data_IF_862541359663
#
_entry.id   IF_862541359663
#
_cell.length_a   1.000
_cell.length_b   1.000
_cell.length_c   1.000
_cell.angle_alpha   90.00
_cell.angle_beta   90.00
_cell.angle_gamma   90.00
#
_symmetry.space_group_name_H-M   'P 1'
#
loop_
_entity.id
_entity.type
_entity.pdbx_description
1 polymer ?
#
# COMPACT_ATOMS: atom_id res chain seq x y z
N UNK A 1 19.78 -15.29 8.02
CA UNK A 1 20.38 -13.96 8.63
C UNK A 1 20.09 -12.94 7.65
N UNK A 2 19.83 -11.51 8.48
CA UNK A 2 19.41 -10.67 7.42
C UNK A 2 21.24 -9.70 7.82
N UNK A 3 21.73 -9.50 7.14
CA UNK A 3 23.19 -8.91 7.30
C UNK A 3 22.22 -7.13 7.03
N UNK A 4 21.86 -6.62 8.54
CA UNK A 4 21.57 -5.33 8.51
C UNK A 4 22.98 -5.12 8.86
N UNK A 5 23.44 -3.96 8.32
CA UNK A 5 25.27 -3.41 8.74
C UNK A 5 24.93 -2.74 10.21
N UNK A 6 23.92 -2.70 11.28
CA UNK A 6 23.98 -2.34 12.35
C UNK A 6 23.74 -3.47 13.18
N UNK A 7 23.62 -4.42 12.97
CA UNK A 7 23.26 -5.65 13.77
C UNK A 7 24.26 -6.88 13.39
N UNK A 8 25.02 -7.57 14.27
CA UNK A 8 25.92 -8.79 14.55
C UNK A 8 27.60 -8.04 13.93
N UNK A 9 28.58 -8.66 14.28
CA UNK A 9 30.09 -8.46 14.51
C UNK A 9 30.98 -9.44 13.36
N UNK A 10 30.24 -8.67 12.00
CA UNK A 10 30.56 -9.62 10.76
C UNK A 10 31.78 -8.78 10.64
N UNK A 11 32.44 -8.40 10.78
CA UNK A 11 34.24 -7.73 10.94
C UNK A 11 35.00 -9.21 11.82
N UNK A 12 34.41 -9.46 12.68
CA UNK A 12 35.24 -10.25 13.43
C UNK A 12 35.08 -11.57 13.23
N UNK A 13 34.21 -11.95 12.22
CA UNK A 13 34.05 -13.53 11.80
C UNK A 13 34.79 -13.18 10.31
N UNK A 14 34.76 -12.21 9.71
CA UNK A 14 35.45 -11.96 8.45
C UNK A 14 36.81 -12.07 9.01
N UNK A 15 37.61 -11.23 9.51
CA UNK A 15 38.93 -11.66 10.27
C UNK A 15 39.59 -12.83 10.77
N UNK A 16 39.05 -13.36 11.36
CA UNK A 16 38.81 -14.80 12.07
C UNK A 16 39.12 -15.78 10.42
N UNK A 17 38.15 -15.95 9.67
CA UNK A 17 38.05 -16.74 8.27
C UNK A 17 39.21 -15.93 7.54
N UNK A 18 39.52 -15.34 7.27
CA UNK A 18 41.10 -14.36 6.72
C UNK A 18 41.96 -14.94 7.46
N UNK A 19 42.29 -15.26 8.86
CA UNK A 19 43.46 -15.77 9.45
C UNK A 19 43.46 -17.17 9.27
N UNK A 20 42.12 -17.80 9.19
CA UNK A 20 42.61 -19.07 8.74
C UNK A 20 42.51 -19.66 7.43
N UNK A 21 42.73 -18.64 6.29
CA UNK A 21 42.84 -18.47 5.30
C UNK A 21 41.69 -19.22 3.85
N UNK A 22 40.42 -18.64 5.16
CA UNK A 22 39.16 -19.17 4.33
C UNK A 22 38.71 -18.29 3.42
N UNK A 23 38.41 -18.06 2.27
CA UNK A 23 37.47 -16.89 1.38
C UNK A 23 36.20 -16.95 1.70
N UNK A 24 36.63 -15.29 2.07
CA UNK A 24 35.25 -14.72 2.93
C UNK A 24 33.90 -14.77 1.89
N UNK A 25 33.60 -15.07 0.59
CA UNK A 25 33.09 -15.10 -0.12
C UNK A 25 31.99 -16.24 -0.08
N UNK A 26 32.17 -17.45 0.61
CA UNK A 26 31.72 -18.34 0.79
C UNK A 26 30.55 -17.98 1.63
N UNK A 27 30.42 -17.68 2.72
CA UNK A 27 29.14 -16.96 3.09
C UNK A 27 28.56 -15.88 2.47
N UNK A 28 28.07 -16.13 1.52
CA UNK A 28 27.30 -15.26 0.40
C UNK A 28 26.09 -14.38 1.28
N UNK A 29 26.15 -13.11 1.09
CA UNK A 29 25.20 -11.82 1.62
C UNK A 29 24.48 -12.55 1.04
N UNK A 30 22.93 -12.38 2.15
CA UNK A 30 21.59 -13.06 1.38
C UNK A 30 21.00 -11.66 0.13
N UNK A 31 21.40 -12.09 -0.84
CA UNK A 31 20.96 -11.42 -2.08
C UNK A 31 20.49 -12.82 -3.01
N UNK A 32 19.10 -12.60 -3.38
CA UNK A 32 18.74 -13.21 -4.14
C UNK A 32 17.48 -14.10 -3.86
N UNK A 33 17.36 -15.16 -4.51
CA UNK A 33 16.48 -16.63 -4.28
C UNK A 33 16.39 -17.00 -2.76
N UNK A 34 15.82 -16.87 -1.96
CA UNK A 34 15.43 -16.87 -0.57
C UNK A 34 15.89 -18.62 -0.58
N UNK A 35 15.26 -19.69 -1.64
CA UNK A 35 15.14 -20.56 -1.43
C UNK A 35 16.73 -21.28 -1.69
N UNK A 36 17.09 -20.99 -3.08
CA UNK A 36 18.41 -21.44 -3.06
C UNK A 36 19.73 -21.14 -2.28
N UNK A 37 19.47 -19.42 -1.44
CA UNK A 37 20.47 -19.28 -0.75
C UNK A 37 20.58 -20.11 0.42
N UNK A 38 19.60 -21.02 1.42
CA UNK A 38 19.29 -21.55 2.28
C UNK A 38 20.04 -22.78 1.85
N UNK A 39 19.98 -23.65 0.59
CA UNK A 39 20.89 -24.65 0.38
C UNK A 39 22.12 -24.54 -0.05
N UNK A 40 22.46 -23.29 -0.51
CA UNK A 40 23.51 -22.84 -0.39
C UNK A 40 24.33 -22.88 0.91
N UNK A 41 23.69 -22.03 1.55
CA UNK A 41 24.27 -21.65 3.03
C UNK A 41 24.83 -23.69 3.37
N UNK A 42 23.92 -24.05 3.31
CA UNK A 42 23.89 -25.31 4.22
C UNK A 42 25.11 -25.86 3.70
N UNK A 43 25.43 -26.24 2.42
CA UNK A 43 26.73 -26.81 2.44
C UNK A 43 28.65 -26.06 2.65
N UNK A 44 27.92 -24.23 2.60
CA UNK A 44 28.97 -23.67 2.63
C UNK A 44 29.03 -23.57 4.44
N UNK A 45 28.33 -23.77 5.26
CA UNK A 45 28.44 -23.68 6.93
C UNK A 45 28.96 -25.40 6.95
N UNK A 46 28.02 -26.28 6.38
CA UNK A 46 28.94 -27.48 6.57
C UNK A 46 30.93 -27.76 6.35
N UNK A 47 30.91 -27.05 5.21
CA UNK A 47 32.19 -26.89 4.50
C UNK A 47 33.10 -26.32 5.74
N UNK A 48 32.67 -25.60 6.67
CA UNK A 48 33.02 -24.23 7.27
C UNK A 48 33.19 -24.59 8.95
N UNK A 49 32.30 -25.98 9.00
CA UNK A 49 31.96 -26.14 10.42
C UNK A 49 33.41 -26.58 11.08
N UNK A 50 34.68 -26.86 11.02
CA UNK A 50 35.01 -27.11 12.24
C UNK A 50 35.89 -25.26 12.41
N UNK A 51 35.75 -24.93 11.22
CA UNK A 51 36.20 -23.00 11.33
C UNK A 51 35.56 -22.48 12.50
N UNK A 52 34.01 -22.48 12.25
CA UNK A 52 32.99 -22.02 12.75
C UNK A 52 32.65 -22.31 14.38
N UNK A 53 33.25 -24.02 14.45
CA UNK A 53 32.90 -24.49 15.94
C UNK A 53 33.93 -23.80 16.88
N UNK A 54 35.43 -23.90 16.02
CA UNK A 54 36.48 -23.10 16.75
C UNK A 54 36.00 -21.75 16.84
N UNK A 55 35.52 -20.85 15.41
CA UNK A 55 35.31 -19.17 16.31
C UNK A 55 34.20 -19.11 17.25
N UNK A 56 33.09 -20.11 17.34
CA UNK A 56 31.71 -19.88 18.52
C UNK A 56 32.63 -20.26 19.62
N UNK A 57 33.28 -21.82 19.76
CA UNK A 57 34.12 -21.62 20.90
C UNK A 57 35.10 -20.91 21.68
N UNK A 58 35.92 -20.05 21.08
CA UNK A 58 36.98 -19.53 21.33
C UNK A 58 37.21 -17.94 21.27
N UNK A 59 36.66 -17.29 20.12
CA UNK A 59 36.90 -15.60 19.78
C UNK A 59 35.32 -14.97 20.04
N UNK A 60 33.66 -15.98 19.66
CA UNK A 60 32.88 -15.35 19.81
C UNK A 60 32.00 -15.50 21.32
N UNK A 61 32.23 -13.74 22.09
CA UNK A 61 31.64 -13.95 23.20
C UNK A 61 30.67 -13.56 23.59
N UNK A 62 29.10 -13.73 22.26
CA UNK A 62 28.08 -13.20 22.49
C UNK A 62 27.06 -14.20 22.85
N UNK A 63 26.58 -13.92 23.94
CA UNK A 63 25.31 -14.81 24.22
C UNK A 63 24.59 -15.86 23.15
N UNK A 64 24.00 -15.18 21.74
CA UNK A 64 23.79 -16.08 20.88
C UNK A 64 24.70 -17.05 20.26
N UNK A 65 26.12 -16.93 20.19
CA UNK A 65 26.91 -17.97 20.15
C UNK A 65 27.29 -19.06 20.55
N UNK A 66 26.61 -19.22 21.82
CA UNK A 66 26.35 -20.42 22.70
C UNK A 66 25.54 -20.76 21.99
N UNK A 67 24.37 -20.70 21.70
CA UNK A 67 22.87 -21.81 20.78
C UNK A 67 23.48 -21.94 19.56
N UNK A 68 24.22 -21.08 18.73
CA UNK A 68 25.06 -21.44 17.57
C UNK A 68 25.58 -22.51 17.68
N UNK A 69 26.69 -22.51 19.00
CA UNK A 69 27.54 -23.23 18.64
C UNK A 69 27.48 -24.33 19.19
N UNK A 70 25.88 -25.08 20.04
CA UNK A 70 25.24 -25.65 20.43
C UNK A 70 24.58 -26.65 19.67
N UNK A 71 23.81 -25.91 18.44
CA UNK A 71 23.22 -25.94 17.43
C UNK A 71 24.04 -26.95 16.66
N UNK A 72 25.55 -26.42 16.06
CA UNK A 72 26.69 -27.21 15.48
C UNK A 72 27.42 -28.11 15.64
N UNK A 73 27.09 -28.46 16.96
CA UNK A 73 27.61 -29.59 17.50
C UNK A 73 26.66 -30.73 17.88
N UNK A 74 25.15 -30.56 17.04
CA UNK A 74 24.47 -31.79 17.26
C UNK A 74 24.58 -32.54 15.86
N UNK A 75 24.91 -33.68 16.11
CA UNK A 75 24.86 -34.79 14.44
C UNK A 75 23.39 -34.36 13.94
N UNK A 76 22.67 -34.14 13.97
CA UNK A 76 21.19 -34.16 13.38
C UNK A 76 21.38 -32.31 12.66
N UNK A 77 21.76 -32.17 13.17
CA UNK A 77 22.07 -30.63 12.30
C UNK A 77 23.37 -30.73 11.26
N UNK A 78 24.23 -31.59 11.85
CA UNK A 78 25.47 -31.65 10.91
C UNK A 78 24.63 -31.95 9.59
N UNK A 79 23.68 -33.05 9.73
CA UNK A 79 23.57 -34.17 8.48
C UNK A 79 22.42 -32.98 7.96
N UNK A 80 21.48 -32.41 8.45
CA UNK A 80 21.22 -31.62 8.07
C UNK A 80 21.42 -30.85 6.76
N UNK A 81 22.81 -30.15 7.82
CA UNK A 81 23.56 -29.05 7.08
C UNK A 81 23.95 -30.02 5.55
N UNK A 82 24.91 -31.06 5.49
CA UNK A 82 25.56 -31.74 4.72
C UNK A 82 24.35 -32.21 3.24
N UNK A 83 23.24 -32.70 3.84
CA UNK A 83 22.33 -33.16 3.20
C UNK A 83 21.41 -31.38 2.38
N UNK A 84 21.42 -30.98 3.22
CA UNK A 84 21.05 -29.55 2.50
C UNK A 84 22.13 -29.07 1.71
N UNK A 85 23.55 -29.09 1.99
CA UNK A 85 24.39 -28.79 0.68
C UNK A 85 24.09 -29.50 -0.51
N UNK A 86 24.10 -30.92 -0.39
CA UNK A 86 23.82 -31.10 -1.39
C UNK A 86 22.72 -30.82 -2.49
N UNK A 87 21.53 -30.87 -1.63
CA UNK A 87 20.26 -30.01 -2.19
C UNK A 87 20.72 -29.00 -3.23
N UNK A 88 21.76 -28.38 -2.56
CA UNK A 88 22.06 -26.68 -2.96
C UNK A 88 22.99 -26.94 -4.29
N UNK A 89 23.99 -27.56 -4.23
CA UNK A 89 24.75 -27.78 -5.33
C UNK A 89 24.07 -28.78 -6.24
N UNK A 90 23.46 -29.58 -6.37
CA UNK A 90 22.44 -30.56 -7.44
C UNK A 90 21.23 -30.16 -7.81
N UNK A 91 20.71 -29.47 -7.12
CA UNK A 91 18.91 -29.04 -7.53
C UNK A 91 18.98 -27.60 -7.76
N UNK A 92 19.25 -26.85 -6.30
CA UNK A 92 18.74 -25.21 -6.08
C UNK A 92 19.64 -24.33 -7.09
N UNK A 93 20.73 -24.68 -7.15
CA UNK A 93 21.75 -24.06 -8.01
C UNK A 93 21.98 -24.10 -9.20
N UNK A 94 21.78 -24.99 -9.91
CA UNK A 94 21.73 -26.05 -11.12
C UNK A 94 20.26 -24.81 -11.90
N UNK A 95 19.18 -24.99 -10.92
CA UNK A 95 17.84 -24.27 -10.97
C UNK A 95 18.21 -22.86 -11.41
N UNK A 96 19.06 -22.48 -10.65
CA UNK A 96 19.29 -20.93 -10.52
C UNK A 96 19.88 -20.49 -12.08
N UNK A 97 21.03 -21.47 -12.67
CA UNK A 97 21.57 -21.28 -13.74
C UNK A 97 21.24 -21.35 -14.85
N UNK A 98 20.25 -22.68 -14.82
CA UNK A 98 19.21 -22.93 -16.02
C UNK A 98 17.94 -21.77 -16.12
N UNK A 99 17.68 -21.68 -15.18
CA UNK A 99 16.39 -20.63 -15.54
C UNK A 99 16.47 -19.07 -15.08
N UNK A 100 16.95 -18.84 -14.34
CA UNK A 100 17.43 -17.31 -14.06
C UNK A 100 18.11 -16.64 -14.56
N UNK A 101 19.57 -17.11 -15.24
CA UNK A 101 21.06 -16.35 -15.51
C UNK A 101 20.88 -17.13 -16.74
N UNK A 102 20.60 -17.91 -17.61
CA UNK A 102 20.21 -18.28 -19.09
C UNK A 102 19.25 -17.35 -19.86
N UNK A 103 20.10 -16.10 -20.17
CA UNK A 103 19.33 -15.25 -21.14
C UNK A 103 18.47 -15.93 -22.45
N UNK A 104 18.83 -16.73 -23.00
CA UNK A 104 18.15 -16.66 -23.88
C UNK A 104 17.27 -18.17 -24.04
N UNK A 105 16.56 -18.34 -23.06
CA UNK A 105 15.75 -19.46 -22.78
C UNK A 105 14.56 -18.72 -23.02
N UNK A 106 13.57 -19.39 -23.69
CA UNK A 106 12.43 -19.33 -23.73
C UNK A 106 11.17 -19.72 -22.50
N UNK A 107 10.14 -19.18 -22.22
CA UNK A 107 9.61 -19.71 -21.23
C UNK A 107 8.92 -21.15 -21.10
N UNK A 108 8.80 -21.64 -22.95
CA UNK A 108 7.73 -22.77 -23.27
C UNK A 108 8.98 -23.76 -23.16
N UNK A 109 10.55 -23.16 -23.12
CA UNK A 109 11.48 -24.00 -23.36
C UNK A 109 11.91 -24.78 -21.93
N UNK A 110 11.78 -23.98 -20.85
CA UNK A 110 11.76 -24.41 -19.60
C UNK A 110 11.05 -25.44 -19.31
N UNK A 111 9.70 -25.98 -19.83
CA UNK A 111 9.18 -26.94 -19.81
C UNK A 111 9.56 -28.35 -19.30
N UNK A 112 10.43 -28.45 -20.52
CA UNK A 112 11.48 -30.00 -20.52
C UNK A 112 12.50 -29.79 -19.65
N UNK A 113 12.94 -28.88 -19.35
CA UNK A 113 14.53 -28.80 -18.20
C UNK A 113 13.53 -29.64 -17.06
N UNK A 114 11.92 -28.61 -16.85
CA UNK A 114 11.55 -28.86 -15.41
C UNK A 114 11.21 -30.09 -15.42
N UNK A 115 10.63 -30.62 -16.46
CA UNK A 115 9.99 -32.41 -16.38
C UNK A 115 10.91 -33.07 -16.42
N UNK A 116 12.65 -33.11 -16.81
CA UNK A 116 13.70 -33.70 -16.63
C UNK A 116 13.77 -33.37 -15.09
N UNK A 117 14.16 -32.33 -14.49
CA UNK A 117 14.32 -32.40 -13.13
C UNK A 117 13.88 -32.62 -12.31
N UNK A 118 12.27 -32.65 -12.65
CA UNK A 118 11.61 -34.19 -11.58
C UNK A 118 11.00 -35.11 -11.84
N UNK A 119 11.57 -35.71 -12.95
CA UNK A 119 12.36 -36.84 -13.24
C UNK A 119 13.55 -37.48 -12.53
N UNK A 120 14.60 -36.99 -12.68
CA UNK A 120 16.08 -36.88 -11.87
C UNK A 120 15.36 -36.78 -10.42
N UNK A 121 14.57 -36.11 -9.83
CA UNK A 121 14.42 -36.39 -8.28
C UNK A 121 13.58 -37.55 -8.14
N UNK A 122 12.47 -38.08 -8.77
CA UNK A 122 12.06 -39.44 -8.84
C UNK A 122 12.95 -40.71 -8.27
N UNK A 123 14.09 -40.38 -9.24
CA UNK A 123 15.15 -41.40 -9.15
C UNK A 123 16.12 -41.32 -8.02
N UNK A 124 16.02 -40.16 -7.65
CA UNK A 124 17.11 -39.85 -6.32
C UNK A 124 15.69 -39.87 -4.58
N UNK A 125 14.61 -40.09 -4.72
CA UNK A 125 13.34 -40.93 -4.33
C UNK A 125 13.67 -42.42 -4.09
N UNK A 126 14.03 -43.17 -5.48
CA UNK A 126 14.39 -44.56 -5.16
C UNK A 126 15.43 -44.96 -4.84
N UNK A 127 16.65 -44.15 -5.28
CA UNK A 127 18.18 -43.91 -4.85
C UNK A 127 18.49 -42.73 -4.50
N UNK A 128 18.68 -42.96 -3.29
CA UNK A 128 18.95 -41.39 -2.51
C UNK A 128 20.80 -41.30 -2.15
N UNK A 129 21.25 -41.95 -2.83
CA UNK A 129 23.14 -42.49 -2.96
C UNK A 129 23.19 -41.44 -3.89
N UNK A 130 21.97 -41.13 -5.11
CA UNK A 130 22.62 -40.78 -6.37
C UNK A 130 23.47 -38.94 -5.93
N UNK A 131 22.83 -38.70 -4.94
CA UNK A 131 22.98 -37.23 -5.06
C UNK A 131 24.59 -36.57 -4.65
N UNK A 132 25.12 -38.12 -4.01
CA UNK A 132 26.47 -38.66 -3.49
C UNK A 132 27.45 -38.31 -5.07
N UNK A 133 27.07 -38.96 -6.28
CA UNK A 133 27.67 -39.04 -7.47
C UNK A 133 28.62 -38.04 -7.90
N UNK A 134 29.73 -37.94 -8.19
CA UNK A 134 30.37 -37.13 -8.94
C UNK A 134 29.70 -36.39 -10.18
N UNK A 135 29.62 -34.74 -9.86
CA UNK A 135 28.60 -34.65 -11.20
C UNK A 135 27.45 -34.70 -11.22
N UNK A 136 26.69 -35.40 -10.14
CA UNK A 136 25.11 -35.54 -10.14
C UNK A 136 24.62 -33.95 -10.27
N UNK A 137 23.85 -34.21 -11.17
CA UNK A 137 22.73 -32.82 -11.18
C UNK A 137 21.22 -33.51 -11.61
N UNK A 138 20.19 -32.37 -11.44
CA UNK A 138 19.08 -32.66 -11.28
C UNK A 138 18.84 -31.55 -12.99
N UNK A 139 19.61 -30.91 -13.01
CA UNK A 139 19.33 -29.97 -14.56
C UNK A 139 20.73 -30.56 -15.45
N UNK A 140 20.21 -30.75 -16.79
CA UNK A 140 21.45 -31.06 -17.46
C UNK A 140 22.58 -29.57 -17.68
N UNK A 141 23.31 -29.69 -16.64
CA UNK A 141 24.42 -28.59 -16.42
C UNK A 141 25.38 -28.99 -15.78
N UNK A 142 26.49 -28.24 -16.75
CA UNK A 142 27.65 -28.74 -15.82
C UNK A 142 27.98 -28.03 -14.89
N UNK A 143 28.05 -28.76 -13.73
CA UNK A 143 28.44 -28.06 -12.44
C UNK A 143 30.36 -27.96 -12.70
N UNK A 144 30.00 -27.01 -12.01
CA UNK A 144 32.05 -26.24 -11.55
C UNK A 144 32.50 -27.72 -10.80
N UNK A 145 32.75 -28.48 -11.98
CA UNK A 145 33.60 -29.94 -11.43
C UNK A 145 34.70 -29.81 -10.26
N UNK A 146 35.28 -28.15 -10.18
CA UNK A 146 36.20 -28.10 -9.21
C UNK A 146 36.10 -27.51 -7.68
N UNK A 147 34.46 -26.78 -7.86
CA UNK A 147 33.90 -26.59 -6.48
C UNK A 147 34.77 -27.21 -4.99
N UNK A 148 35.54 -26.44 -4.59
CA UNK A 148 35.64 -27.47 -3.20
C UNK A 148 34.72 -27.90 -2.00
N UNK A 149 33.63 -27.10 -2.03
CA UNK A 149 32.64 -27.49 -1.57
C UNK A 149 31.39 -28.92 -1.55
N UNK A 150 31.77 -28.99 -2.92
CA UNK A 150 31.11 -30.02 -3.70
C UNK A 150 31.87 -31.47 -3.71
N UNK A 151 33.25 -30.75 -3.45
CA UNK A 151 33.85 -31.87 -3.55
C UNK A 151 33.85 -33.03 -1.56
N UNK A 152 34.13 -31.91 -0.89
CA UNK A 152 33.71 -32.13 0.17
C UNK A 152 32.73 -32.55 0.81
N UNK A 153 31.29 -32.25 0.40
CA UNK A 153 29.98 -33.00 0.35
C UNK A 153 30.31 -34.37 -0.34
N UNK A 154 31.10 -34.39 -1.53
CA UNK A 154 31.13 -35.89 -1.96
C UNK A 154 31.75 -36.75 -1.49
N UNK A 155 32.89 -36.32 -0.71
CA UNK A 155 33.84 -36.84 0.20
C UNK A 155 33.54 -38.00 1.32
N UNK A 156 32.07 -37.83 2.13
CA UNK A 156 31.69 -38.48 2.99
C UNK A 156 30.44 -39.13 2.64
N UNK A 157 30.51 -40.46 3.07
CA UNK A 157 29.84 -41.69 2.73
C UNK A 157 28.58 -41.50 3.52
N UNK A 158 27.35 -41.38 3.17
CA UNK A 158 25.95 -41.00 3.78
C UNK A 158 25.53 -42.58 4.71
N UNK A 159 25.49 -42.07 5.80
CA UNK A 159 24.43 -42.54 6.96
C UNK A 159 23.09 -43.11 6.37
N UNK A 160 22.61 -44.17 7.23
CA UNK A 160 21.18 -44.22 6.89
C UNK A 160 20.55 -43.06 7.63
N UNK A 161 20.42 -42.41 8.19
CA UNK A 161 19.62 -41.11 8.69
C UNK A 161 19.65 -40.20 7.67
N UNK A 162 21.08 -39.61 6.97
CA UNK A 162 21.24 -38.91 6.14
C UNK A 162 20.27 -39.53 4.23
N UNK A 163 20.32 -40.87 4.07
CA UNK A 163 19.47 -41.17 3.00
C UNK A 163 18.17 -40.91 3.84
N UNK A 164 17.67 -41.32 4.57
CA UNK A 164 16.27 -40.78 4.78
C UNK A 164 15.67 -39.33 4.77
N UNK A 165 16.21 -38.63 5.22
CA UNK A 165 16.76 -37.03 5.38
C UNK A 165 16.59 -37.45 3.54
N UNK A 166 17.51 -37.50 2.22
CA UNK A 166 16.94 -37.05 0.89
C UNK A 166 16.05 -37.58 0.75
N UNK A 167 15.86 -38.88 1.45
CA UNK A 167 14.21 -39.14 0.61
C UNK A 167 12.74 -38.20 0.76
N UNK A 168 13.21 -37.67 1.67
CA UNK A 168 12.27 -36.95 2.39
C UNK A 168 12.16 -35.51 1.98
N UNK A 169 13.16 -35.06 1.78
CA UNK A 169 13.29 -33.83 1.23
C UNK A 169 13.47 -33.73 -0.51
N UNK A 170 13.61 -34.96 -1.17
CA UNK A 170 13.55 -35.08 -2.64
C UNK A 170 11.56 -35.12 -2.90
N UNK A 171 10.81 -35.45 -2.13
CA UNK A 171 9.67 -35.29 -1.77
C UNK A 171 9.40 -34.63 -1.86
N UNK A 172 9.54 -33.71 -0.99
CA UNK A 172 8.99 -32.43 -0.38
C UNK A 172 9.48 -31.20 -1.84
N UNK A 173 10.60 -31.48 -2.95
CA UNK A 173 10.76 -30.53 -3.55
C UNK A 173 9.64 -31.21 -4.69
N UNK A 174 9.42 -32.30 -5.23
CA UNK A 174 8.54 -33.17 -5.80
C UNK A 174 7.30 -32.13 -5.56
N UNK A 175 6.66 -32.37 -4.61
CA UNK A 175 5.75 -31.76 -4.09
C UNK A 175 5.49 -30.25 -4.33
N UNK A 176 6.50 -29.72 -4.11
CA UNK A 176 6.37 -28.45 -4.04
C UNK A 176 6.16 -28.33 -6.27
N UNK A 177 7.28 -28.81 -6.67
CA UNK A 177 7.60 -28.64 -8.48
C UNK A 177 5.60 -29.28 -8.69
N UNK A 178 4.87 -30.42 -8.76
CA UNK A 178 3.46 -30.79 -9.00
C UNK A 178 2.62 -29.38 -8.93
N UNK A 179 2.69 -28.91 -7.36
CA UNK A 179 1.97 -27.73 -7.54
C UNK A 179 1.72 -26.69 -7.90
N UNK A 180 3.26 -26.36 -7.86
CA UNK A 180 3.58 -24.96 -8.49
C UNK A 180 3.72 -24.85 -10.02
N UNK A 181 4.47 -26.10 -10.63
CA UNK A 181 4.85 -26.14 -11.81
C UNK A 181 3.91 -26.94 -13.11
N UNK A 182 2.76 -27.01 -12.20
CA UNK A 182 1.70 -28.31 -13.07
C UNK A 182 1.99 -28.50 -14.64
N UNK A 183 1.65 -27.39 -14.88
CA UNK A 183 0.86 -26.48 -15.99
C UNK A 183 2.64 -26.74 -16.93
N UNK A 184 3.82 -26.80 -16.51
CA UNK A 184 4.86 -26.64 -17.42
C UNK A 184 5.74 -28.62 -17.36
N UNK A 185 5.01 -29.12 -16.48
CA UNK A 185 5.15 -30.62 -16.37
C UNK A 185 4.48 -31.47 -17.23
N UNK A 186 4.67 -32.54 -17.83
CA UNK A 186 4.07 -33.57 -18.52
C UNK A 186 2.26 -33.66 -17.83
N UNK A 187 1.74 -33.66 -19.24
CA UNK A 187 0.65 -33.38 -18.79
C UNK A 187 -0.09 -32.21 -18.45
N UNK A 188 0.50 -30.97 -18.25
CA UNK A 188 0.02 -29.66 -18.43
C UNK A 188 0.05 -28.64 -19.25
N UNK A 189 -0.41 -27.50 -19.58
CA UNK A 189 -1.02 -26.88 -20.87
C UNK A 189 -0.26 -26.30 -21.50
N UNK A 190 0.98 -26.28 -20.51
CA UNK A 190 2.33 -25.38 -20.87
C UNK A 190 3.61 -26.39 -21.65
N UNK A 191 3.26 -27.65 -21.13
CA UNK A 191 4.39 -28.30 -21.82
C UNK A 191 4.50 -28.52 -23.18
N UNK A 192 3.41 -29.04 -24.31
CA UNK A 192 3.34 -29.14 -25.15
C UNK A 192 2.18 -27.88 -26.16
N UNK A 193 2.16 -26.65 -25.96
CA UNK A 193 1.33 -25.91 -26.68
C UNK A 193 1.65 -25.86 -28.41
N UNK A 194 0.23 -26.02 -28.73
CA UNK A 194 -0.34 -25.49 -30.01
C UNK A 194 0.74 -24.18 -30.54
N UNK A 195 1.45 -25.06 -31.95
CA UNK A 195 1.95 -23.43 -32.15
C UNK A 195 1.67 -22.50 -32.37
N UNK A 196 -0.03 -21.88 -32.43
CA UNK A 196 -0.75 -20.82 -32.75
C UNK A 196 -0.70 -19.81 -30.70
N UNK A 197 -0.17 -20.87 -29.96
CA UNK A 197 -0.28 -20.31 -29.04
C UNK A 197 1.53 -19.87 -27.97
N UNK A 198 2.25 -20.76 -29.32
CA UNK A 198 3.60 -20.41 -28.89
C UNK A 198 4.05 -19.05 -28.88
N UNK A 199 3.12 -18.47 -30.29
CA UNK A 199 3.67 -17.01 -30.92
C UNK A 199 3.04 -16.53 -29.33
N UNK A 200 1.74 -16.18 -29.04
CA UNK A 200 1.70 -15.68 -27.93
C UNK A 200 2.49 -15.95 -26.65
N UNK A 201 3.12 -16.78 -26.16
CA UNK A 201 3.53 -16.79 -25.05
C UNK A 201 5.29 -16.56 -25.62
N UNK A 202 6.03 -16.35 -26.93
CA UNK A 202 7.38 -16.22 -27.16
C UNK A 202 7.79 -15.01 -26.59
N UNK A 203 7.38 -14.27 -25.63
CA UNK A 203 7.74 -12.74 -24.98
C UNK A 203 7.28 -12.91 -23.25
N UNK A 204 6.89 -13.92 -23.28
CA UNK A 204 6.71 -14.24 -21.87
C UNK A 204 8.18 -14.35 -21.14
N UNK A 205 8.64 -13.95 -20.47
CA UNK A 205 9.46 -13.97 -18.79
C UNK A 205 9.67 -15.62 -18.40
N UNK A 206 11.10 -16.22 -18.30
CA UNK A 206 11.04 -17.34 -18.11
C UNK A 206 10.85 -17.61 -16.57
N UNK A 207 11.19 -15.91 -15.89
CA UNK A 207 11.39 -16.04 -14.60
C UNK A 207 10.13 -14.85 -13.59
N UNK A 208 10.53 -14.89 -12.52
CA UNK A 208 9.22 -14.27 -11.96
C UNK A 208 10.49 -12.87 -11.47
N UNK A 209 11.93 -12.90 -11.80
CA UNK A 209 12.43 -11.49 -11.39
C UNK A 209 12.09 -10.38 -11.95
N UNK A 210 12.11 -10.47 -13.24
CA UNK A 210 11.56 -8.51 -13.59
C UNK A 210 10.50 -8.69 -13.08
N UNK A 211 9.44 -9.25 -13.19
CA UNK A 211 7.87 -9.10 -12.74
C UNK A 211 8.22 -8.12 -10.90
N UNK A 212 8.76 -9.07 -10.33
CA UNK A 212 9.06 -8.92 -8.77
C UNK A 212 10.22 -7.53 -8.68
N UNK A 213 10.90 -7.46 -9.64
CA UNK A 213 11.81 -6.30 -9.79
C UNK A 213 10.74 -4.40 -10.30
N UNK A 214 9.99 -5.09 -11.24
CA UNK A 214 9.13 -4.13 -11.47
C UNK A 214 8.05 -3.71 -10.53
N UNK A 215 7.61 -4.25 -9.62
CA UNK A 215 6.64 -4.31 -8.51
C UNK A 215 7.28 -3.82 -7.36
N UNK A 216 8.91 -4.26 -6.77
CA UNK A 216 9.35 -3.45 -6.07
C UNK A 216 9.54 -1.92 -6.31
N UNK A 217 9.73 -1.78 -7.97
CA UNK A 217 10.05 -0.13 -8.06
C UNK A 217 8.95 0.44 -7.79
N UNK A 218 7.93 -0.34 -8.65
CA UNK A 218 6.56 0.83 -7.98
C UNK A 218 6.42 1.20 -7.04
N UNK A 219 6.54 0.12 -6.03
CA UNK A 219 5.71 0.64 -4.36
C UNK A 219 6.92 1.40 -3.72
N UNK A 220 8.08 1.24 -4.14
CA UNK A 220 9.38 2.20 -3.96
C UNK A 220 9.03 3.73 -4.33
N UNK A 221 8.25 3.97 -6.08
CA UNK A 221 7.91 5.12 -6.56
C UNK A 221 6.96 5.82 -5.70
N UNK A 222 5.43 4.70 -5.50
CA UNK A 222 4.44 5.02 -4.86
C UNK A 222 4.97 6.03 -3.38
N UNK A 223 5.53 5.15 -3.11
CA UNK A 223 5.79 5.48 -1.34
C UNK A 223 6.96 7.05 -1.50
N UNK A 224 8.03 7.01 -2.33
CA UNK A 224 8.57 8.49 -2.41
C UNK A 224 7.98 9.64 -2.95
N UNK A 225 6.75 9.06 -3.97
CA UNK A 225 6.47 9.93 -4.68
C UNK A 225 4.74 10.14 -5.15
N UNK A 226 4.41 10.09 -3.42
CA UNK A 226 3.24 9.92 -3.87
C UNK A 226 2.45 10.79 -4.46
N UNK A 227 2.70 12.46 -4.66
CA UNK A 227 1.82 12.75 -5.24
C UNK A 227 2.45 13.24 -7.06
N UNK A 228 2.79 12.29 -7.44
CA UNK A 228 2.88 11.59 -8.91
C UNK A 228 1.83 10.37 -9.33
N UNK A 229 1.64 11.25 -10.69
CA UNK A 229 0.31 10.20 -11.15
C UNK A 229 1.37 8.91 -11.64
N UNK A 230 0.45 8.01 -11.52
CA UNK A 230 0.37 6.16 -11.89
C UNK A 230 1.06 6.22 -13.51
N UNK A 231 0.90 7.36 -14.29
CA UNK A 231 1.28 7.40 -15.73
C UNK A 231 2.59 7.98 -15.32
N UNK A 232 2.95 8.68 -14.76
CA UNK A 232 4.46 9.20 -14.50
C UNK A 232 5.50 7.70 -13.68
N UNK A 233 4.46 7.25 -13.06
CA UNK A 233 5.70 6.19 -12.45
C UNK A 233 5.62 5.17 -13.24
N UNK A 234 4.10 4.42 -13.78
CA UNK A 234 4.99 4.11 -15.05
C UNK A 234 5.73 3.96 -15.82
N UNK A 235 5.92 4.98 -16.58
CA UNK A 235 6.70 5.69 -17.60
C UNK A 235 8.09 5.23 -16.79
N UNK A 236 8.49 5.59 -16.06
CA UNK A 236 10.09 5.77 -14.97
C UNK A 236 10.16 4.55 -14.62
N UNK A 237 9.34 3.52 -14.42
CA UNK A 237 9.32 2.15 -14.69
C UNK A 237 9.58 1.58 -16.03
N UNK A 238 8.75 1.47 -16.88
CA UNK A 238 9.00 1.20 -18.53
C UNK A 238 10.44 1.54 -18.65
N UNK A 239 10.70 2.82 -19.27
CA UNK A 239 12.38 3.91 -18.65
C UNK A 239 13.04 2.55 -18.35
N UNK A 240 13.45 2.74 -17.11
CA UNK A 240 14.49 2.00 -16.33
C UNK A 240 14.16 -0.09 -17.34
N UNK A 241 13.34 -0.20 -16.54
CA UNK A 241 13.31 -2.06 -17.32
C UNK A 241 13.27 -1.88 -18.60
N UNK A 242 13.37 -1.45 -19.73
CA UNK A 242 13.22 -1.79 -21.19
C UNK A 242 14.65 -1.90 -21.60
N UNK A 243 15.67 -1.10 -20.71
CA UNK A 243 16.36 -0.27 -21.24
C UNK A 243 16.41 0.89 -22.16
N UNK A 244 15.27 1.32 -22.22
CA UNK A 244 14.93 2.68 -23.37
C UNK A 244 16.07 3.98 -23.09
N UNK A 245 16.96 3.89 -21.94
CA UNK A 245 18.19 4.61 -22.45
C UNK A 245 19.31 4.29 -23.43
N UNK A 246 19.79 2.89 -23.03
CA UNK A 246 20.52 1.78 -23.81
C UNK A 246 20.07 2.36 -25.42
N UNK A 247 18.77 2.12 -25.49
CA UNK A 247 17.87 2.10 -27.07
C UNK A 247 17.98 3.62 -27.30
N UNK A 248 18.02 4.74 -26.36
CA UNK A 248 18.11 6.09 -27.11
C UNK A 248 19.64 6.31 -27.36
N UNK A 249 20.57 6.04 -26.76
CA UNK A 249 21.87 6.25 -26.95
C UNK A 249 22.46 5.71 -28.35
N UNK A 250 21.82 4.61 -28.68
CA UNK A 250 21.87 3.79 -29.85
C UNK A 250 21.53 4.67 -31.18
N UNK A 251 20.24 5.61 -31.29
CA UNK A 251 19.78 6.02 -32.07
C UNK A 251 20.77 7.07 -32.81
N UNK A 252 20.81 7.37 -33.97
CA UNK A 252 21.09 8.39 -34.49
C UNK A 252 20.34 9.73 -34.77
N UNK A 253 21.16 11.10 -34.09
CA UNK A 253 20.14 11.85 -34.09
C UNK A 253 19.36 12.72 -34.66
N UNK A 254 18.93 12.38 -36.09
CA UNK A 254 17.64 12.60 -37.17
C UNK A 254 16.38 11.66 -36.06
N UNK A 255 16.56 10.78 -36.06
CA UNK A 255 15.19 9.69 -35.52
C UNK A 255 15.11 10.16 -34.09
N UNK A 256 15.99 11.12 -33.03
CA UNK A 256 15.59 10.88 -32.03
C UNK A 256 14.87 12.49 -31.68
N UNK A 257 14.99 13.32 -32.30
CA UNK A 257 13.96 14.93 -32.24
C UNK A 257 12.80 14.39 -32.87
N UNK A 258 12.97 13.51 -33.72
CA UNK A 258 11.27 13.34 -34.39
C UNK A 258 10.85 12.56 -32.89
N UNK A 259 10.84 11.40 -32.70
CA UNK A 259 10.51 10.57 -31.44
C UNK A 259 10.15 11.86 -30.09
N UNK A 260 10.86 12.87 -29.37
CA UNK A 260 10.93 13.37 -28.95
C UNK A 260 9.75 14.47 -29.20
N UNK A 261 9.53 15.07 -30.41
CA UNK A 261 8.85 15.97 -30.65
C UNK A 261 7.21 14.93 -30.51
N UNK A 262 7.13 13.69 -31.12
CA UNK A 262 5.92 13.12 -31.50
C UNK A 262 5.47 13.37 -29.64
N UNK A 263 6.54 12.63 -29.13
CA UNK A 263 6.16 12.17 -27.21
C UNK A 263 5.57 13.80 -26.56
N UNK A 264 6.39 14.91 -27.01
CA UNK A 264 6.06 16.30 -26.36
C UNK A 264 4.27 16.90 -26.85
N UNK A 265 4.29 16.13 -28.21
CA UNK A 265 2.92 16.52 -28.54
C UNK A 265 1.96 15.89 -27.99
N UNK A 266 1.95 14.24 -27.93
CA UNK A 266 1.15 13.64 -26.80
C UNK A 266 1.29 13.82 -25.49
N UNK A 267 2.25 14.80 -25.18
CA UNK A 267 2.29 14.71 -23.51
C UNK A 267 1.43 16.17 -23.60
N UNK A 268 0.92 17.30 -24.43
CA UNK A 268 0.61 18.57 -24.35
C UNK A 268 -0.95 18.61 -24.51
N UNK A 269 -1.32 17.31 -25.57
CA UNK A 269 -2.70 16.91 -25.81
C UNK A 269 -3.21 16.03 -24.56
N UNK A 270 -2.70 15.25 -24.04
CA UNK A 270 -3.16 14.97 -22.60
C UNK A 270 -3.35 15.97 -21.20
N UNK A 271 -2.14 16.93 -21.50
CA UNK A 271 -2.67 17.88 -20.61
C UNK A 271 -3.76 18.82 -20.59
N UNK A 272 -3.85 19.19 -22.02
CA UNK A 272 -5.47 20.01 -22.62
C UNK A 272 -6.70 18.51 -22.02
N UNK A 273 -7.01 17.53 -22.57
CA UNK A 273 -7.60 16.91 -22.46
C UNK A 273 -7.75 16.41 -20.55
N UNK A 274 -6.87 16.61 -19.96
CA UNK A 274 -7.45 16.57 -18.50
C UNK A 274 -7.62 17.61 -17.81
N UNK A 275 -7.30 19.04 -18.34
CA UNK A 275 -7.97 20.23 -17.98
C UNK A 275 -9.47 20.18 -18.30
N UNK A 276 -9.77 19.35 -19.56
CA UNK A 276 -10.85 19.64 -20.29
C UNK A 276 -12.17 19.01 -19.45
N UNK A 277 -11.46 17.54 -19.01
CA UNK A 277 -12.05 17.18 -17.95
C UNK A 277 -12.22 17.60 -16.59
N UNK A 278 -11.34 18.24 -15.80
CA UNK A 278 -11.45 18.82 -15.12
C UNK A 278 -12.18 20.34 -14.77
N UNK A 279 -12.23 20.65 -15.95
CA UNK A 279 -13.21 21.73 -16.10
C UNK A 279 -14.82 21.49 -16.34
N UNK A 280 -15.05 20.21 -16.80
CA UNK A 280 -16.26 19.44 -16.62
C UNK A 280 -16.87 19.24 -15.79
N UNK A 281 -15.50 18.53 -14.31
CA UNK A 281 -16.67 18.14 -13.13
C UNK A 281 -16.64 19.29 -11.94
N UNK A 282 -15.84 20.42 -12.81
CA UNK A 282 -15.87 21.40 -11.86
C UNK A 282 -17.36 22.21 -12.15
N UNK A 283 -17.66 21.89 -14.12
CA UNK A 283 -19.08 23.02 -13.82
C UNK A 283 -20.35 21.93 -13.42
N UNK A 284 -19.98 20.55 -13.59
CA UNK A 284 -21.09 19.80 -13.17
C UNK A 284 -21.54 19.82 -11.49
N UNK A 285 -20.08 20.25 -10.46
CA UNK A 285 -20.14 20.26 -9.39
C UNK A 285 -21.01 21.59 -8.61
N UNK A 286 -20.37 22.64 -9.76
CA UNK A 286 -20.95 23.60 -9.33
C UNK A 286 -23.18 23.76 -9.74
N UNK A 287 -23.51 22.97 -11.00
CA UNK A 287 -24.55 23.14 -11.05
C UNK A 287 -25.42 22.59 -10.04
N UNK A 288 -24.68 21.14 -9.70
CA UNK A 288 -25.18 20.43 -8.39
C UNK A 288 -25.73 20.91 -7.30
N UNK A 289 -24.79 22.22 -6.62
CA UNK A 289 -24.65 23.23 -5.68
C UNK A 289 -26.16 24.30 -5.99
N UNK A 290 -26.12 24.74 -7.20
CA UNK A 290 -26.89 25.80 -7.46
C UNK A 290 -28.06 24.65 -7.66
N UNK A 291 -28.90 23.43 -8.03
CA UNK A 291 -29.84 22.62 -8.04
C UNK A 291 -29.82 22.23 -6.72
N UNK A 292 -28.87 21.77 -5.73
CA UNK A 292 -29.53 21.76 -4.21
C UNK A 292 -29.97 23.08 -3.30
N UNK A 293 -29.31 24.42 -4.12
CA UNK A 293 -29.44 25.39 -3.25
C UNK A 293 -31.23 26.21 -3.63
N UNK A 294 -31.17 26.04 -5.07
CA UNK A 294 -32.72 26.13 -5.14
C UNK A 294 -33.84 24.89 -4.76
N UNK A 295 -33.74 23.65 -4.53
CA UNK A 295 -34.47 22.72 -3.88
C UNK A 295 -34.92 23.03 -2.36
N UNK A 296 -33.97 23.33 -1.74
CA UNK A 296 -33.78 24.03 -0.14
C UNK A 296 -34.86 25.00 -0.14
N UNK A 297 -34.29 26.29 -0.75
CA UNK A 297 -35.26 27.30 -1.05
C UNK A 297 -36.70 27.36 -1.52
N UNK A 298 -37.04 25.98 -2.02
CA UNK A 298 -38.11 25.54 -2.20
C UNK A 298 -38.56 25.29 -1.26
N UNK A 299 -38.24 24.14 -0.92
CA UNK A 299 -38.82 23.82 0.25
C UNK A 299 -38.87 24.26 1.53
N UNK A 300 -38.20 25.25 1.71
CA UNK A 300 -38.06 26.47 2.66
C UNK A 300 -40.14 27.24 2.56
N UNK A 301 -39.65 27.65 1.27
CA UNK A 301 -40.96 28.36 0.63
C UNK A 301 -42.22 28.02 1.16
N UNK A 302 -42.24 26.83 0.59
CA UNK A 302 -43.63 25.35 0.41
C UNK A 302 -43.90 24.99 2.54
N UNK A 303 -42.77 25.03 3.06
CA UNK A 303 -43.15 24.95 4.52
C UNK A 303 -43.34 26.17 5.01
N UNK A 304 -42.52 27.54 4.82
CA UNK A 304 -43.29 28.79 5.36
C UNK A 304 -44.87 29.01 4.74
N UNK A 305 -45.34 28.90 3.51
CA UNK A 305 -46.55 28.80 2.98
C UNK A 305 -47.41 27.68 3.35
N UNK A 306 -47.32 26.48 4.19
CA UNK A 306 -48.09 25.51 4.64
C UNK A 306 -48.04 25.67 6.01
N UNK A 307 -47.22 27.00 6.90
CA UNK A 307 -47.25 27.43 7.99
C UNK A 307 -48.21 28.04 7.96
N UNK A 308 -48.50 28.90 7.00
CA UNK A 308 -49.43 30.64 7.15
C UNK A 308 -50.79 29.95 6.85
N UNK A 309 -50.96 28.84 5.98
CA UNK A 309 -52.54 28.26 5.79
C UNK A 309 -52.62 27.23 6.88
N UNK A 310 -52.02 26.90 7.90
CA UNK A 310 -52.60 25.89 8.97
C UNK A 310 -52.83 26.92 10.07
N UNK A 311 -54.15 27.74 10.48
CA UNK A 311 -53.87 28.26 11.67
C UNK A 311 -53.60 27.38 12.96
N UNK A 312 -53.76 26.30 12.68
CA UNK A 312 -53.83 25.52 13.99
C UNK A 312 -52.69 25.04 14.46
N UNK A 313 -51.52 25.32 13.79
CA UNK A 313 -50.13 24.99 13.98
C UNK A 313 -50.05 26.53 15.24
N UNK A 314 -50.44 27.51 14.66
CA UNK A 314 -50.19 28.81 15.91
C UNK A 314 -50.97 28.42 17.35
N UNK A 315 -52.28 27.44 17.00
CA UNK A 315 -52.77 27.47 18.34
C UNK A 315 -52.52 26.31 19.07
N UNK A 316 -51.54 25.49 19.00
CA UNK A 316 -50.92 24.60 19.82
C UNK A 316 -49.85 24.91 20.73
N UNK A 317 -49.12 26.02 20.40
CA UNK A 317 -47.93 26.58 20.96
C UNK A 317 -48.18 26.81 22.57
N UNK A 318 -47.31 27.35 23.26
CA UNK A 318 -47.64 27.19 24.89
C UNK A 318 -47.70 28.87 25.01
N UNK A 319 -48.94 29.33 24.44
CA UNK A 319 -49.48 30.53 24.87
C UNK A 319 -50.92 30.53 23.91
N UNK A 320 -51.42 30.09 24.46
CA UNK A 320 -53.00 29.70 24.14
C UNK A 320 -54.17 31.09 24.40
N UNK A 321 -53.32 32.13 24.90
CA UNK A 321 -54.64 33.10 25.49
C UNK A 321 -54.00 34.81 24.97
N UNK A 322 -54.90 35.32 24.47
CA UNK A 322 -55.38 36.62 24.44
C UNK A 322 -53.93 37.40 23.71
N UNK A 323 -54.66 37.79 22.26
CA UNK A 323 -54.72 39.14 21.48
C UNK A 323 -54.70 38.91 20.60
N UNK A 324 -55.27 39.85 19.26
CA UNK A 324 -55.44 39.81 17.99
C UNK A 324 -53.89 40.46 17.44
N UNK A 325 -53.40 39.57 16.85
CA UNK A 325 -52.17 39.53 15.90
C UNK A 325 -52.34 41.04 15.32
N UNK A 326 -51.34 42.26 15.91
CA UNK A 326 -51.76 43.07 14.67
C UNK A 326 -51.20 42.97 13.10
N UNK A 327 -51.64 43.44 11.89
CA UNK A 327 -51.01 43.15 11.07
C UNK A 327 -49.77 43.51 10.53
N UNK A 328 -49.30 44.73 11.04
CA UNK A 328 -48.02 45.69 11.15
C UNK A 328 -46.75 44.30 11.60
N UNK A 329 -47.31 44.00 12.99
CA UNK A 329 -46.71 42.30 13.11
C UNK A 329 -46.52 41.63 12.17
N UNK A 330 -47.26 41.28 11.46
CA UNK A 330 -47.52 39.90 10.17
C UNK A 330 -46.48 40.97 9.13
N UNK A 331 -46.59 42.11 8.54
CA UNK A 331 -45.54 42.42 8.56
C UNK A 331 -43.98 42.63 8.48
N UNK A 332 -43.78 42.70 9.45
CA UNK A 332 -42.41 42.63 10.47
C UNK A 332 -42.08 41.31 10.06
N UNK A 333 -43.02 40.34 10.76
CA UNK A 333 -42.23 38.98 10.52
C UNK A 333 -42.25 38.68 9.05
N UNK A 334 -42.35 39.29 8.11
CA UNK A 334 -42.44 38.60 6.95
C UNK A 334 -41.29 39.49 6.33
N UNK A 335 -40.92 40.98 6.78
CA UNK A 335 -39.42 41.01 6.46
C UNK A 335 -38.43 40.77 7.27
N UNK A 336 -38.49 40.33 8.25
CA UNK A 336 -37.57 39.52 8.83
C UNK A 336 -37.76 37.86 8.52
N UNK A 337 -37.93 37.16 7.80
CA UNK A 337 -38.02 36.09 6.68
C UNK A 337 -37.15 36.15 5.78
N UNK A 338 -37.60 37.63 5.00
CA UNK A 338 -37.28 37.82 3.71
C UNK A 338 -35.16 38.78 3.82
N UNK A 339 -34.99 39.06 4.95
CA UNK A 339 -33.75 39.51 5.06
C UNK A 339 -33.33 39.75 6.60
N UNK A 340 -32.77 38.35 7.06
CA UNK A 340 -32.65 38.20 8.38
C UNK A 340 -31.52 39.49 9.22
N UNK A 341 -30.33 39.91 8.05
CA UNK A 341 -29.61 41.06 8.58
C UNK A 341 -30.09 42.46 9.03
N UNK A 342 -31.65 43.09 8.55
CA UNK A 342 -32.29 43.88 8.44
C UNK A 342 -32.55 44.59 9.98
N UNK A 343 -32.48 43.45 10.71
CA UNK A 343 -32.79 43.56 12.48
C UNK A 343 -31.50 43.78 12.94
N UNK A 344 -30.31 43.63 12.76
CA UNK A 344 -29.40 43.66 13.54
C UNK A 344 -29.13 45.28 13.99
N UNK A 345 -28.68 45.49 15.11
CA UNK A 345 -28.55 46.71 16.26
C UNK A 345 -29.94 47.38 15.93
N UNK A 346 -30.69 47.16 15.86
CA UNK A 346 -32.13 47.79 16.01
C UNK A 346 -32.73 47.18 17.35
N UNK A 347 -33.25 48.60 17.92
CA UNK A 347 -33.76 48.36 19.58
C UNK A 347 -35.12 48.57 19.34
N UNK A 348 -35.57 47.79 20.43
CA UNK A 348 -36.92 47.57 20.38
C UNK A 348 -37.29 48.19 22.08
N UNK A 349 -38.04 48.32 22.31
CA UNK A 349 -39.09 48.78 23.69
C UNK A 349 -40.30 48.35 24.26
N UNK A 350 -39.75 47.97 25.10
CA UNK A 350 -41.10 47.24 25.60
C UNK A 350 -41.89 47.39 26.92
N UNK A 351 -43.10 47.88 26.97
CA UNK A 351 -43.67 48.07 28.56
C UNK A 351 -43.86 46.70 29.44
N UNK A 352 -44.09 46.59 29.83
CA UNK A 352 -44.72 45.34 31.03
C UNK A 352 -45.90 45.33 31.46
N UNK A 353 -47.06 44.81 31.05
CA UNK A 353 -48.22 45.17 31.53
C UNK A 353 -48.87 45.82 32.85
N UNK A 354 -48.29 45.45 33.68
CA UNK A 354 -48.77 45.97 34.92
C UNK A 354 -47.75 46.44 35.64
N UNK A 355 -46.48 47.49 35.15
CA UNK A 355 -45.90 48.41 35.23
C UNK A 355 -44.91 48.87 34.82
N UNK A 356 -44.22 50.23 34.85
CA UNK A 356 -44.15 51.39 34.62
C UNK A 356 -42.46 51.43 34.51
N UNK A 357 -41.68 50.28 34.42
CA UNK A 357 -40.77 49.88 33.96
C UNK A 357 -40.56 49.57 32.06
N UNK A 358 -39.68 50.11 31.48
CA UNK A 358 -39.22 50.06 30.43
C UNK A 358 -37.88 48.88 29.79
N UNK A 359 -38.23 47.90 29.16
CA UNK A 359 -36.83 47.52 28.97
C UNK A 359 -36.15 47.81 27.21
N UNK A 360 -35.44 47.40 27.01
CA UNK A 360 -35.00 47.85 25.52
C UNK A 360 -34.32 46.90 25.44
N UNK A 361 -34.36 45.83 23.86
CA UNK A 361 -33.85 44.98 23.40
C UNK A 361 -33.38 45.18 22.14
N UNK A 362 -31.96 44.29 22.14
CA UNK A 362 -31.64 44.45 21.17
C UNK A 362 -31.06 43.35 20.55
N UNK A 363 -30.93 42.56 19.20
CA UNK A 363 -30.16 41.88 18.57
C UNK A 363 -28.73 41.73 18.02
N UNK A 364 -28.27 40.80 18.37
CA UNK A 364 -27.01 40.99 18.07
C UNK A 364 -26.50 40.01 17.68
N UNK A 365 -25.43 40.31 15.99
CA UNK A 365 -24.62 38.62 15.50
C UNK A 365 -23.53 38.35 16.33
N UNK A 366 -23.58 37.08 16.88
CA UNK A 366 -22.51 36.23 17.48
C UNK A 366 -22.12 34.86 16.21
N UNK A 367 -21.07 35.28 16.26
CA UNK A 367 -20.58 34.24 15.21
C UNK A 367 -19.89 33.10 16.31
N UNK A 368 -19.96 31.81 16.36
CA UNK A 368 -19.95 31.05 16.89
C UNK A 368 -18.68 29.95 16.53
N UNK A 369 -18.13 29.22 16.86
CA UNK A 369 -16.25 28.33 16.21
C UNK A 369 -16.82 27.88 14.76
N UNK A 370 -17.98 27.36 15.09
CA UNK A 370 -18.65 26.32 13.79
C UNK A 370 -19.43 27.18 12.33
N UNK A 371 -18.56 28.17 11.99
CA UNK A 371 -19.60 28.62 11.10
C UNK A 371 -20.90 29.08 10.60
N UNK A 372 -21.70 29.24 12.11
CA UNK A 372 -23.17 29.19 12.06
C UNK A 372 -23.43 30.48 12.16
N UNK A 373 -24.32 31.42 11.71
CA UNK A 373 -23.97 32.62 12.39
C UNK A 373 -25.39 32.60 13.61
N UNK A 374 -25.24 32.82 14.65
CA UNK A 374 -26.36 32.82 15.64
C UNK A 374 -26.86 34.14 15.70
N UNK A 375 -28.17 34.76 16.21
CA UNK A 375 -28.48 35.92 16.82
C UNK A 375 -28.59 35.50 17.81
N UNK A 376 -27.98 36.73 18.69
CA UNK A 376 -28.39 36.80 20.58
C UNK A 376 -29.20 38.01 20.69
N UNK A 377 -30.24 37.72 21.36
CA UNK A 377 -31.33 38.53 22.31
C UNK A 377 -31.13 39.39 23.55
N UNK A 378 -30.79 40.44 23.47
CA UNK A 378 -30.01 41.22 24.67
C UNK A 378 -31.17 42.15 25.44
N UNK A 379 -31.91 41.83 26.85
CA UNK A 379 -32.72 42.78 27.07
C UNK A 379 -32.21 43.34 28.72
N UNK A 380 -32.63 44.67 28.54
CA UNK A 380 -32.13 45.30 29.38
C UNK A 380 -33.24 46.67 30.41
N UNK A 381 -33.20 47.20 31.14
CA UNK A 381 -34.04 48.45 31.67
C UNK A 381 -33.56 49.37 30.75
N UNK A 382 -34.46 50.49 30.53
CA UNK A 382 -33.97 51.72 29.76
C UNK A 382 -33.33 52.62 30.53
N UNK A 383 -32.82 52.64 31.96
CA UNK A 383 -32.65 53.57 32.58
C UNK A 383 -30.79 52.70 32.85
N UNK A 384 -30.53 51.41 32.84
CA UNK A 384 -29.19 50.94 33.14
C UNK A 384 -28.44 50.35 31.87
N UNK A 385 -27.29 50.26 31.85
CA UNK A 385 -26.14 49.61 30.80
C UNK A 385 -26.35 48.47 30.55
N UNK A 386 -26.01 48.22 29.32
CA UNK A 386 -26.23 47.05 28.28
C UNK A 386 -25.14 46.27 29.06
N UNK A 387 -24.33 46.17 29.78
CA UNK A 387 -23.31 45.26 30.48
C UNK A 387 -23.88 44.88 31.86
N UNK A 388 -25.02 44.99 31.94
CA UNK A 388 -26.15 44.32 33.27
C UNK A 388 -27.21 43.17 32.20
N UNK A 389 -27.35 43.67 31.31
CA UNK A 389 -28.04 42.70 30.49
C UNK A 389 -28.43 41.20 30.99
N UNK A 390 -29.41 40.52 30.75
CA UNK A 390 -29.35 39.25 30.78
C UNK A 390 -29.55 38.43 28.89
N UNK A 391 -28.39 37.83 29.14
CA UNK A 391 -28.43 37.04 27.87
C UNK A 391 -29.67 35.74 27.80
N UNK A 392 -29.83 35.94 26.17
CA UNK A 392 -30.85 35.00 25.90
C UNK A 392 -30.60 34.05 24.79
N UNK A 393 -30.41 32.98 24.11
CA UNK A 393 -29.85 32.69 22.86
C UNK A 393 -30.98 31.99 22.34
N UNK A 394 -31.36 31.72 20.93
CA UNK A 394 -32.59 31.23 20.51
C UNK A 394 -32.24 31.04 19.06
N UNK A 395 -32.54 29.88 18.67
CA UNK A 395 -32.97 29.83 17.37
C UNK A 395 -33.76 31.36 16.28
N UNK A 396 -33.75 31.36 15.04
CA UNK A 396 -34.20 32.39 14.39
C UNK A 396 -35.61 32.35 14.35
N UNK A 397 -36.18 30.88 14.17
CA UNK A 397 -37.54 30.37 14.34
C UNK A 397 -38.11 30.50 15.77
N UNK A 398 -37.47 30.30 17.03
CA UNK A 398 -38.48 31.17 17.92
C UNK A 398 -38.06 32.56 18.33
N UNK A 399 -37.58 32.88 17.96
CA UNK A 399 -36.73 34.48 17.71
C UNK A 399 -38.38 34.88 17.26
N UNK A 400 -38.62 34.84 16.01
CA UNK A 400 -40.00 35.54 15.43
C UNK A 400 -40.96 35.07 15.95
N UNK A 401 -41.36 33.52 17.01
CA UNK A 401 -42.53 33.26 17.26
C UNK A 401 -42.86 34.11 18.77
N UNK A 402 -41.32 34.39 19.37
CA UNK A 402 -41.97 35.25 20.46
C UNK A 402 -42.22 36.79 20.49
N UNK A 403 -41.60 37.08 19.35
CA UNK A 403 -41.59 39.05 19.07
C UNK A 403 -43.65 39.02 19.03
N UNK A 404 -43.85 37.58 18.81
CA UNK A 404 -45.35 37.89 18.02
C UNK A 404 -46.46 37.77 18.77
N UNK A 405 -46.19 38.31 20.44
CA UNK A 405 -47.20 37.72 21.04
C UNK A 405 -47.10 38.46 22.47
N UNK A 406 -46.29 40.15 22.58
CA UNK A 406 -46.18 40.74 23.18
C UNK A 406 -46.47 42.17 22.50
N UNK A 407 -47.17 43.45 23.09
CA UNK A 407 -47.69 44.49 22.87
C UNK A 407 -46.23 45.25 22.83
N UNK A 408 -45.23 45.40 21.40
CA UNK A 408 -44.22 46.33 21.14
C UNK A 408 -44.55 47.49 20.72
N UNK A 409 -44.67 48.74 21.16
CA UNK A 409 -44.39 50.28 20.35
C UNK A 409 -42.99 50.19 20.00
N UNK A 410 -43.37 50.83 18.68
CA UNK A 410 -42.37 51.26 17.78
C UNK A 410 -41.97 53.14 17.98
N UNK A 411 -40.74 52.81 17.82
CA UNK A 411 -39.91 54.37 18.12
C UNK A 411 -39.61 54.91 16.75
#
# INVERSE_FOLDING_TARGET
MKYKVSSGEPKQLKAFLLSKGVDINLLERYVGNRFHVVFSLCGNIYYLLEVLLEYFTNVCEKPAAKIVLSSLQLSVVQSELHVGGLFGKSVSGPWMKCLYKKTSLSNLDSSKILDNAHKTLLQVVEKPSLLWQEGFSCFDVEECKDDPVTKHLQAVLPTGFELGLVTRTAKAFQAVMERQLVQYLQGGELYNMPPERVILATNAPVDNMVSESVLGYADFLFRRSNVATDAYNAAKIGYATNKTSDWVEKITDSNLYGIIGKSKSILEKSRINSRDVQQEICNRLLEKLQKQKQQKQRALCSAIKQLIQDPDHFSAGIFAHDSQISPDLIETASCIVKSPNSLLGKEFIWKQNNGDTLFCHRVIERKDNGNCVKYMSVFFEVEKDVSEAQDFIFSLHNFVASFMLEEAYFK
#
